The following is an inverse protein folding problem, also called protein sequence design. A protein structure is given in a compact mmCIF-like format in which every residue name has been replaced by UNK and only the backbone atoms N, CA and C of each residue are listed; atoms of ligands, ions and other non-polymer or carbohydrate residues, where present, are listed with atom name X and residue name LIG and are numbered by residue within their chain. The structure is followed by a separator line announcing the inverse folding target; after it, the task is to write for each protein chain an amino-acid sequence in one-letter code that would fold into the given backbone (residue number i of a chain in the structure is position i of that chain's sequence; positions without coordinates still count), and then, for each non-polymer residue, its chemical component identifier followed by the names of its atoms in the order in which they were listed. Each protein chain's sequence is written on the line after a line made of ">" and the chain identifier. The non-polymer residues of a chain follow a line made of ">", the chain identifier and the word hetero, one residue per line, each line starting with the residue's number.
data_IF_065633484894
#
_entry.id   IF_065633484894
#
_cell.length_a   1.000
_cell.length_b   1.000
_cell.length_c   1.000
_cell.angle_alpha   90.00
_cell.angle_beta   90.00
_cell.angle_gamma   90.00
#
_symmetry.space_group_name_H-M   'P 1'
#
loop_
_entity.id
_entity.type
_entity.pdbx_description
1 polymer ?
#
# COMPACT_ATOMS: atom_id res chain seq x y z
N UNK A 1 -14.56 -37.23 7.07
CA UNK A 1 -13.80 -36.37 7.66
C UNK A 1 -13.78 -34.66 6.98
N UNK A 2 -14.16 -34.09 6.94
CA UNK A 2 -14.10 -32.88 6.42
C UNK A 2 -13.36 -32.16 6.16
N UNK A 3 -12.48 -31.93 4.99
CA UNK A 3 -11.40 -31.26 4.82
C UNK A 3 -11.58 -30.11 4.90
N UNK A 4 -11.61 -28.91 5.91
CA UNK A 4 -11.56 -27.67 6.29
C UNK A 4 -10.73 -26.78 5.43
N UNK A 5 -11.54 -25.71 4.74
CA UNK A 5 -10.83 -24.22 3.84
C UNK A 5 -9.20 -24.26 4.07
N UNK A 6 -8.44 -24.38 2.75
CA UNK A 6 -6.80 -24.05 2.81
C UNK A 6 -6.71 -22.72 3.08
N UNK A 7 -7.96 -21.80 2.40
CA UNK A 7 -7.41 -20.30 3.06
C UNK A 7 -8.89 -19.67 2.86
N UNK A 8 -9.00 -19.14 4.09
CA UNK A 8 -10.06 -18.37 4.82
C UNK A 8 -10.94 -17.00 4.23
N UNK A 9 -12.35 -17.05 4.69
CA UNK A 9 -13.03 -15.52 4.52
C UNK A 9 -12.69 -14.10 4.53
N UNK A 10 -11.65 -13.52 3.82
CA UNK A 10 -11.00 -12.40 3.64
C UNK A 10 -9.65 -12.42 3.11
N UNK A 11 -9.21 -13.43 3.02
CA UNK A 11 -8.43 -13.68 1.96
C UNK A 11 -7.03 -12.77 1.50
N UNK A 12 -5.98 -13.27 1.91
CA UNK A 12 -4.64 -12.93 1.06
C UNK A 12 -3.64 -14.13 0.54
N UNK A 13 -3.79 -14.71 -0.31
CA UNK A 13 -2.67 -15.46 -1.03
C UNK A 13 -1.31 -14.58 -2.04
N UNK A 14 -1.50 -13.76 -2.34
CA UNK A 14 -0.57 -12.77 -3.22
C UNK A 14 -0.03 -11.55 -2.43
N UNK A 15 1.84 -12.12 -2.57
CA UNK A 15 2.55 -11.03 -1.87
C UNK A 15 2.86 -9.96 -2.53
N UNK A 16 2.77 -8.70 -2.59
CA UNK A 16 3.20 -7.86 -3.99
C UNK A 16 4.94 -8.06 -3.35
N UNK A 17 5.51 -7.78 -4.46
CA UNK A 17 6.41 -7.51 -4.92
C UNK A 17 6.89 -5.99 -5.43
N UNK A 18 7.15 -5.15 -4.62
CA UNK A 18 7.97 -3.93 -4.99
C UNK A 18 9.35 -3.49 -5.53
N UNK A 19 9.49 -3.43 -6.49
CA UNK A 19 10.70 -2.72 -7.20
C UNK A 19 11.13 -1.06 -6.75
N UNK A 20 12.02 -0.88 -6.51
CA UNK A 20 12.35 0.72 -6.38
C UNK A 20 13.58 1.07 -6.34
N UNK A 21 13.79 2.96 -6.61
CA UNK A 21 15.15 2.68 -6.46
C UNK A 21 15.56 3.11 -4.78
N UNK A 22 16.62 2.66 -4.56
CA UNK A 22 17.06 2.78 -3.30
C UNK A 22 16.29 1.67 -2.10
N UNK A 23 15.79 0.58 -2.18
CA UNK A 23 15.25 -0.23 -1.39
C UNK A 23 15.34 -0.09 0.16
N UNK A 24 16.52 0.26 0.51
CA UNK A 24 17.13 0.19 1.97
C UNK A 24 16.28 1.36 2.85
N UNK A 25 16.26 2.89 1.45
CA UNK A 25 15.37 3.81 1.86
C UNK A 25 14.11 3.52 2.24
N UNK A 26 13.40 2.95 1.03
CA UNK A 26 12.19 2.39 1.45
C UNK A 26 11.74 1.57 2.56
N UNK A 27 12.23 0.55 2.97
CA UNK A 27 12.47 -0.13 4.31
C UNK A 27 12.12 0.90 5.39
N UNK A 28 13.24 2.22 5.72
CA UNK A 28 13.10 2.97 6.64
C UNK A 28 11.74 3.63 6.43
N UNK A 29 11.26 4.16 5.30
CA UNK A 29 10.24 5.35 4.80
C UNK A 29 9.03 4.33 5.25
N UNK A 30 9.07 3.08 5.04
CA UNK A 30 7.93 1.68 5.27
C UNK A 30 7.64 1.42 6.74
N UNK A 31 8.45 1.19 7.14
CA UNK A 31 8.65 1.66 9.37
C UNK A 31 7.64 2.87 9.76
N UNK A 32 8.65 4.01 9.45
CA UNK A 32 8.16 5.06 9.75
C UNK A 32 6.64 5.24 9.62
N UNK A 33 6.42 5.04 8.02
CA UNK A 33 4.96 5.77 7.61
C UNK A 33 3.91 4.63 7.85
N UNK A 34 4.37 3.59 8.28
CA UNK A 34 3.29 2.67 7.63
C UNK A 34 3.30 1.31 9.36
N UNK A 35 4.26 1.43 9.68
CA UNK A 35 4.54 1.11 11.23
C UNK A 35 5.12 -0.53 10.65
N UNK A 36 5.81 -0.31 9.78
CA UNK A 36 6.04 -1.75 9.25
C UNK A 36 7.13 -2.77 9.66
N UNK A 37 7.42 -3.80 9.78
CA UNK A 37 7.67 -4.57 10.44
C UNK A 37 9.08 -5.39 9.43
N UNK A 38 10.29 -5.10 9.71
CA UNK A 38 11.22 -5.78 8.89
C UNK A 38 11.46 -7.00 8.97
N UNK A 39 11.00 -8.15 8.27
CA UNK A 39 11.39 -9.52 8.76
C UNK A 39 12.24 -10.17 8.09
N UNK A 40 13.03 -9.67 7.28
CA UNK A 40 14.41 -10.66 6.51
C UNK A 40 14.83 -9.42 5.49
N UNK A 41 16.43 -9.04 5.20
CA UNK A 41 17.02 -8.53 4.16
C UNK A 41 18.11 -9.23 3.91
N UNK A 42 18.28 -9.42 2.61
CA UNK A 42 19.31 -9.86 1.51
C UNK A 42 19.45 -8.67 1.00
N UNK A 43 21.13 -8.42 1.31
CA UNK A 43 21.62 -7.25 0.44
C UNK A 43 22.61 -7.78 -0.54
N UNK A 44 22.94 -7.21 -1.55
CA UNK A 44 23.67 -8.01 -3.07
C UNK A 44 25.10 -7.95 -2.30
N UNK A 45 26.15 -8.72 -3.02
CA UNK A 45 27.73 -9.15 -2.27
C UNK A 45 28.63 -8.03 -2.00
N UNK A 46 28.31 -6.79 -3.05
CA UNK A 46 28.78 -5.58 -2.93
C UNK A 46 28.24 -4.81 -1.52
N UNK A 47 27.18 -4.86 -1.19
CA UNK A 47 26.59 -4.29 -0.40
C UNK A 47 26.08 -2.78 -0.97
N UNK A 48 25.76 -2.57 -2.26
CA UNK A 48 25.27 -1.73 -3.00
C UNK A 48 23.81 -1.42 -2.68
N UNK A 49 23.60 -2.85 -3.00
CA UNK A 49 21.42 -2.82 -3.53
C UNK A 49 21.14 -3.77 -1.97
N UNK A 50 19.65 -3.69 -1.89
CA UNK A 50 19.26 -4.47 -1.30
C UNK A 50 18.44 -5.40 -2.26
N UNK A 51 18.83 -7.06 -2.53
CA UNK A 51 18.97 -8.03 -3.42
C UNK A 51 17.15 -8.47 -3.10
N UNK A 52 16.86 -8.52 -1.83
CA UNK A 52 15.34 -8.66 -1.64
C UNK A 52 15.29 -8.46 -0.03
N UNK A 53 13.94 -8.03 0.55
CA UNK A 53 13.77 -7.72 1.65
C UNK A 53 12.00 -8.07 1.75
N UNK A 54 11.39 -8.50 3.24
CA UNK A 54 10.00 -8.84 3.34
C UNK A 54 10.10 -7.82 4.38
N UNK A 55 9.16 -7.58 4.23
CA UNK A 55 7.91 -6.27 5.67
C UNK A 55 6.83 -6.45 5.72
N UNK A 56 6.19 -6.54 7.04
CA UNK A 56 4.90 -6.92 7.50
C UNK A 56 4.36 -5.73 7.55
N UNK A 57 2.97 -5.23 7.10
CA UNK A 57 2.28 -4.38 7.29
C UNK A 57 0.81 -4.56 7.62
N UNK A 58 0.46 -4.99 9.38
CA UNK A 58 -0.57 -5.39 9.57
C UNK A 58 -0.45 -7.11 9.88
N UNK A 59 -1.12 -7.77 8.73
CA UNK A 59 -1.12 -9.05 8.83
C UNK A 59 -0.82 -9.92 7.19
N UNK A 60 -0.08 -8.64 6.81
CA UNK A 60 -0.24 -9.26 4.66
C UNK A 60 1.43 -8.60 5.29
N UNK A 61 2.06 -9.08 4.15
CA UNK A 61 4.11 -9.12 3.49
C UNK A 61 3.66 -8.35 2.32
N UNK A 62 4.76 -7.77 2.12
CA UNK A 62 5.33 -6.71 1.15
C UNK A 62 6.36 -7.29 0.70
N UNK A 63 7.19 -7.84 -0.03
CA UNK A 63 8.19 -7.92 -0.87
C UNK A 63 8.42 -6.87 -1.65
N UNK A 64 10.05 -6.40 -1.09
CA UNK A 64 10.63 -5.29 -1.99
C UNK A 64 12.48 -5.57 -2.25
N UNK A 65 12.71 -4.61 -3.49
CA UNK A 65 13.57 -4.86 -4.09
C UNK A 65 14.46 -3.69 -4.91
N UNK A 66 15.69 -3.60 -4.75
CA UNK A 66 16.33 -2.65 -6.15
C UNK A 66 16.18 -3.01 -7.19
N UNK A 67 15.06 -2.15 -8.07
CA UNK A 67 15.19 -2.13 -9.30
C UNK A 67 16.17 -2.70 -10.11
N UNK A 68 16.03 -3.46 -11.12
CA UNK A 68 17.53 -4.25 -11.57
C UNK A 68 17.08 -4.19 -13.32
N UNK A 69 17.43 -3.85 -14.03
CA UNK A 69 17.87 -3.69 -15.91
C UNK A 69 17.88 -4.95 -16.41
N UNK A 70 19.15 -5.08 -15.29
CA UNK A 70 19.22 -7.12 -15.85
C UNK A 70 18.34 -7.66 -15.97
N UNK A 71 17.50 -7.58 -14.84
CA UNK A 71 16.36 -8.64 -14.77
C UNK A 71 14.89 -8.05 -15.19
N UNK A 72 14.80 -6.89 -16.00
CA UNK A 72 13.91 -6.54 -16.42
C UNK A 72 12.79 -6.15 -15.39
N UNK A 73 13.28 -5.05 -13.82
CA UNK A 73 12.46 -5.78 -12.95
C UNK A 73 12.35 -3.75 -12.73
N UNK A 74 11.81 -2.65 -13.73
CA UNK A 74 11.80 -1.25 -13.39
C UNK A 74 11.17 -0.85 -11.81
N UNK A 75 11.11 0.15 -11.53
CA UNK A 75 10.43 0.75 -10.41
C UNK A 75 9.67 1.65 -11.23
N UNK A 76 8.35 2.16 -10.33
CA UNK A 76 7.61 3.39 -10.81
C UNK A 76 8.24 4.45 -11.70
N UNK A 77 9.26 5.20 -10.38
CA UNK A 77 10.36 5.79 -11.06
C UNK A 77 10.88 6.23 -12.65
N UNK A 78 10.90 4.39 -12.91
CA UNK A 78 11.70 4.27 -14.09
C UNK A 78 10.91 4.08 -14.91
N UNK A 79 9.40 3.83 -14.81
CA UNK A 79 8.35 3.67 -15.83
C UNK A 79 7.56 4.97 -16.10
N UNK A 80 7.98 6.21 -14.67
CA UNK A 80 7.24 7.06 -15.30
C UNK A 80 6.14 7.26 -14.09
N UNK A 81 5.60 6.13 -13.08
CA UNK A 81 4.75 6.29 -12.26
C UNK A 81 4.17 4.71 -12.08
N UNK A 82 3.48 4.53 -10.72
CA UNK A 82 2.69 3.64 -10.25
C UNK A 82 1.69 3.49 -11.30
N UNK A 83 0.69 1.98 -11.89
CA UNK A 83 0.05 1.66 -12.46
C UNK A 83 -1.09 1.01 -11.61
N UNK A 84 -0.51 0.86 -10.39
CA UNK A 84 -1.95 0.65 -9.01
C UNK A 84 -0.99 1.52 -7.87
N UNK A 85 -2.42 0.79 -6.63
CA UNK A 85 -2.06 1.18 -5.63
C UNK A 85 -2.31 0.05 -4.54
N UNK A 86 -1.66 0.22 -3.36
CA UNK A 86 -1.99 -0.83 -2.60
C UNK A 86 -2.52 -0.58 -1.53
N UNK A 87 -3.62 -0.94 -0.92
CA UNK A 87 -4.49 0.03 -0.01
C UNK A 87 -4.20 -1.37 1.41
N UNK A 88 -4.13 -0.06 2.39
CA UNK A 88 -4.02 -0.35 3.70
C UNK A 88 -5.21 -0.19 4.40
N UNK A 89 -6.14 -0.95 5.13
CA UNK A 89 -6.86 -0.73 5.90
C UNK A 89 -5.90 -0.37 7.49
N UNK A 90 -6.57 0.94 8.30
CA UNK A 90 -6.30 1.77 9.54
C UNK A 90 -7.39 1.77 10.55
N UNK A 91 -7.19 1.47 11.92
CA UNK A 91 -7.87 2.16 12.43
C UNK A 91 -8.01 3.69 12.49
N UNK A 92 -7.09 4.47 11.91
CA UNK A 92 -7.16 5.81 12.00
C UNK A 92 -6.80 6.36 11.00
N UNK A 93 -7.57 6.88 9.89
CA UNK A 93 -7.09 6.99 8.58
C UNK A 93 -6.11 8.40 8.86
N UNK A 94 -7.19 9.46 9.14
CA UNK A 94 -6.30 10.95 9.51
C UNK A 94 -4.72 10.60 9.67
N UNK A 95 -4.55 9.87 11.12
CA UNK A 95 -3.12 9.94 11.79
C UNK A 95 -2.38 8.98 10.53
N UNK A 96 -2.73 8.22 10.35
CA UNK A 96 -2.00 7.49 9.35
C UNK A 96 -1.31 7.83 8.21
N UNK A 97 -1.97 9.00 7.55
CA UNK A 97 -2.20 9.97 6.66
C UNK A 97 -0.95 11.14 6.87
N UNK A 98 -0.99 11.25 8.38
CA UNK A 98 -0.48 12.74 8.57
C UNK A 98 1.02 11.61 8.84
N UNK A 99 1.28 10.92 9.53
CA UNK A 99 2.63 9.82 9.83
C UNK A 99 3.28 9.64 8.34
N UNK A 100 2.49 9.18 7.14
CA UNK A 100 2.83 8.89 5.97
C UNK A 100 3.30 10.46 5.56
N UNK A 101 3.10 11.53 5.23
CA UNK A 101 3.47 12.81 4.88
C UNK A 101 4.38 13.43 5.52
N UNK A 102 4.57 13.15 7.22
CA UNK A 102 5.57 13.51 7.48
C UNK A 102 6.81 12.79 7.38
N UNK A 103 6.51 11.68 7.14
CA UNK A 103 7.58 10.51 6.73
C UNK A 103 8.19 10.94 5.34
N UNK A 104 7.85 11.85 4.63
CA UNK A 104 8.13 12.08 3.28
C UNK A 104 7.19 11.59 2.15
N UNK A 105 5.61 11.64 2.70
CA UNK A 105 4.78 11.12 1.36
C UNK A 105 4.75 12.71 0.90
N UNK A 106 4.00 12.02 -0.60
CA UNK A 106 3.20 13.40 -1.29
C UNK A 106 1.61 13.02 -1.20
N UNK A 107 0.64 13.90 -0.84
CA UNK A 107 -0.65 14.01 -1.04
C UNK A 107 -1.18 13.61 -2.31
N UNK A 108 -1.82 13.27 -2.34
CA UNK A 108 -2.56 12.67 -3.86
C UNK A 108 -4.05 12.66 -3.53
N UNK A 109 -4.43 12.60 -2.22
CA UNK A 109 -5.91 12.62 -2.43
C UNK A 109 -6.52 12.76 -0.78
N UNK A 110 -6.51 14.25 0.08
CA UNK A 110 -6.77 13.95 1.55
C UNK A 110 -7.96 13.06 2.11
N UNK A 111 -7.64 13.11 3.33
CA UNK A 111 -8.98 12.17 3.75
C UNK A 111 -10.68 12.89 4.31
N UNK A 112 -10.74 11.91 3.30
CA UNK A 112 -12.62 12.12 3.15
C UNK A 112 -13.12 11.02 3.28
N UNK A 113 -14.43 11.29 3.77
CA UNK A 113 -15.45 10.25 4.30
C UNK A 113 -16.17 9.63 2.68
N UNK A 114 -16.41 8.49 2.22
CA UNK A 114 -16.39 8.10 0.73
C UNK A 114 -17.78 7.63 1.20
N UNK A 115 -18.39 7.40 -0.19
CA UNK A 115 -19.95 6.90 -0.30
C UNK A 115 -19.82 5.74 -0.11
N UNK A 116 -19.09 4.87 0.10
CA UNK A 116 -18.94 3.15 0.09
C UNK A 116 -18.39 3.03 1.97
N UNK A 117 -18.80 3.91 2.44
CA UNK A 117 -18.81 3.58 4.15
C UNK A 117 -16.88 3.27 4.61
N UNK A 118 -16.10 3.91 3.58
CA UNK A 118 -14.89 4.36 4.22
C UNK A 118 -14.41 5.92 4.78
N UNK A 119 -13.29 6.05 5.73
CA UNK A 119 -12.77 7.16 5.53
C UNK A 119 -11.41 6.74 5.06
N UNK A 120 -11.12 7.15 3.57
CA UNK A 120 -10.02 6.74 2.72
C UNK A 120 -8.95 8.09 2.52
N UNK A 121 -8.09 8.23 1.80
CA UNK A 121 -7.31 8.92 1.45
C UNK A 121 -6.04 8.19 0.51
N UNK A 122 -5.08 8.93 -0.51
CA UNK A 122 -4.01 8.20 -0.65
C UNK A 122 -3.03 9.37 -1.33
N UNK A 123 -1.57 8.17 -0.93
CA UNK A 123 -0.52 8.97 -0.82
C UNK A 123 0.61 9.03 -2.18
N UNK A 124 1.32 9.14 -2.64
CA UNK A 124 2.53 8.25 -3.04
C UNK A 124 3.72 8.36 -2.25
N UNK A 125 4.52 7.52 -2.27
CA UNK A 125 6.00 7.37 -1.23
C UNK A 125 6.94 8.16 -2.06
N UNK A 126 7.97 8.35 -1.62
CA UNK A 126 9.25 8.76 -2.43
C UNK A 126 9.26 8.37 -3.60
N UNK A 127 9.63 6.86 -4.14
CA UNK A 127 10.27 6.07 -4.55
C UNK A 127 8.57 5.63 -5.64
N UNK A 128 7.87 6.84 -5.35
CA UNK A 128 6.58 7.01 -6.77
C UNK A 128 5.63 5.93 -6.83
N UNK A 129 5.63 4.82 -5.49
CA UNK A 129 4.59 3.95 -5.17
C UNK A 129 3.50 4.66 -4.74
N UNK A 130 1.98 4.45 -4.61
CA UNK A 130 0.91 4.71 -4.65
C UNK A 130 0.21 4.00 -3.62
N UNK A 131 -0.08 4.61 -2.46
CA UNK A 131 -0.81 3.70 -1.28
C UNK A 131 -2.01 4.98 -1.37
N UNK A 132 -3.23 3.80 -1.16
CA UNK A 132 -4.63 4.07 -0.59
C UNK A 132 -4.54 3.91 1.27
N UNK A 133 -5.04 4.68 2.00
CA UNK A 133 -5.28 3.86 3.55
C UNK A 133 -6.93 4.34 3.52
N UNK A 134 -7.28 3.18 4.61
CA UNK A 134 -8.94 3.46 4.90
C UNK A 134 -9.20 3.28 5.64
N UNK A 135 -9.97 3.51 6.75
CA UNK A 135 -10.74 2.94 7.74
C UNK A 135 -12.28 3.16 7.60
N UNK A 136 -13.22 1.81 7.94
CA UNK A 136 -14.36 1.34 7.48
C UNK A 136 -15.13 2.07 8.83
N UNK A 137 -15.60 2.82 8.26
CA UNK A 137 -16.71 3.70 8.99
C UNK A 137 -18.34 3.12 9.54
N UNK A 138 -18.66 2.91 8.60
CA UNK A 138 -20.31 2.57 8.21
C UNK A 138 -20.20 1.30 7.32
N UNK A 139 -20.99 0.65 7.46
CA UNK A 139 -21.81 -0.69 6.81
C UNK A 139 -22.83 -0.45 6.24
N UNK A 140 -22.39 -0.32 4.73
CA UNK A 140 -23.17 0.70 3.75
C UNK A 140 -23.76 -0.90 2.60
N UNK A 141 -25.02 -0.97 2.94
CA UNK A 141 -25.55 -1.72 1.64
C UNK A 141 -25.53 -1.79 -0.03
N UNK A 142 -24.82 -2.68 -0.63
CA UNK A 142 -24.92 -2.60 -1.94
C UNK A 142 -25.67 -1.29 -2.84
N UNK A 143 -26.74 -1.49 -2.51
CA UNK A 143 -27.87 -0.74 -3.07
C UNK A 143 -27.67 0.84 -2.93
N UNK A 144 -27.31 0.86 -1.04
CA UNK A 144 -27.21 2.24 -0.78
C UNK A 144 -26.08 2.80 -1.34
N UNK A 145 -24.89 2.03 -1.22
CA UNK A 145 -23.96 2.61 -2.29
C UNK A 145 -23.97 2.65 -3.63
N UNK A 146 -24.30 2.17 -4.41
CA UNK A 146 -24.80 2.34 -5.43
C UNK A 146 -25.81 3.97 -5.28
N UNK A 147 -27.05 4.15 -4.83
CA UNK A 147 -27.99 4.94 -4.81
C UNK A 147 -27.24 6.48 -4.36
N UNK A 148 -25.95 6.39 -3.30
CA UNK A 148 -25.04 7.76 -3.00
C UNK A 148 -24.08 7.45 -4.20
N UNK A 149 -23.55 6.85 -4.90
CA UNK A 149 -22.46 7.17 -5.71
C UNK A 149 -23.27 7.68 -7.29
N UNK A 150 -24.55 7.38 -7.69
CA UNK A 150 -25.45 8.34 -8.15
C UNK A 150 -25.47 9.71 -7.91
N UNK A 151 -25.50 10.23 -6.88
CA UNK A 151 -26.07 11.02 -6.19
C UNK A 151 -24.94 12.32 -6.39
N UNK A 152 -23.47 10.84 -6.28
CA UNK A 152 -21.84 12.33 -6.57
C UNK A 152 -21.61 12.64 -8.21
N UNK A 153 -21.95 11.59 -8.75
CA UNK A 153 -21.50 11.57 -10.29
C UNK A 153 -22.88 11.69 -11.27
N UNK A 154 -23.72 12.55 -10.75
CA UNK A 154 -24.72 13.08 -11.42
C UNK A 154 -25.12 14.81 -11.17
N UNK A 155 -24.38 15.16 -10.41
CA UNK A 155 -23.74 16.37 -10.19
C UNK A 155 -22.76 16.66 -11.27
N UNK A 156 -23.31 18.16 -12.21
CA UNK A 156 -22.57 18.64 -13.03
C UNK A 156 -20.81 19.11 -13.11
#
# INVERSE_FOLDING_TARGET
>A
MSKVRPIPEGYHTVTPYLHVRHAARAIDFYTRAFGAELLLRLDMPDGTRVMHAEMRIGDSVVMLADESHEMGTPSPETLGGASGSLLIYVENVDAAFQRAIDAGATQLAAPADMFWGDRFCKVQDPFGQRWALATHIEDVTPEECERRAQQIFKQP
#
